data_IF_909515749857
#
_entry.id   IF_909515749857
#
_cell.length_a   1.000
_cell.length_b   1.000
_cell.length_c   1.000
_cell.angle_alpha   90.00
_cell.angle_beta   90.00
_cell.angle_gamma   90.00
#
_symmetry.space_group_name_H-M   'P 1'
#
loop_
_entity.id
_entity.type
_entity.pdbx_description
1 polymer ?
#
# COMPACT_ATOMS: atom_id res chain seq x y z
N UNK A 1 9.16 -28.85 0.13
CA UNK A 1 9.85 -27.81 -0.31
C UNK A 1 9.54 -26.82 -1.23
N UNK A 2 8.49 -25.68 -1.16
CA UNK A 2 8.25 -25.41 -2.54
C UNK A 2 9.40 -23.75 -2.40
N UNK A 3 9.99 -24.46 -3.77
CA UNK A 3 11.00 -23.33 -4.22
C UNK A 3 10.37 -22.55 -4.77
N UNK A 4 11.58 -21.35 -4.21
CA UNK A 4 10.87 -19.85 -4.45
C UNK A 4 10.93 -19.40 -5.52
N UNK A 5 11.67 -19.61 -6.54
CA UNK A 5 12.03 -18.66 -7.66
C UNK A 5 12.20 -19.81 -8.39
N UNK A 6 11.72 -19.79 -10.11
CA UNK A 6 12.22 -20.37 -11.42
C UNK A 6 14.03 -19.58 -11.22
N UNK A 7 15.05 -20.37 -11.53
CA UNK A 7 16.22 -19.68 -11.32
C UNK A 7 16.33 -18.56 -12.88
N UNK A 8 16.98 -17.42 -12.23
CA UNK A 8 17.51 -16.81 -12.94
C UNK A 8 16.74 -15.05 -12.80
N UNK A 9 15.82 -14.67 -11.84
CA UNK A 9 15.58 -12.98 -12.19
C UNK A 9 16.10 -12.59 -10.30
N UNK A 10 16.83 -11.89 -10.42
CA UNK A 10 17.58 -11.04 -9.57
C UNK A 10 16.39 -9.72 -9.51
N UNK A 11 15.78 -9.57 -7.85
CA UNK A 11 15.10 -8.36 -8.14
C UNK A 11 15.37 -7.17 -8.76
N UNK A 12 14.92 -6.45 -9.34
CA UNK A 12 15.17 -4.81 -9.86
C UNK A 12 15.31 -4.02 -9.35
N UNK A 13 15.56 -3.02 -9.41
CA UNK A 13 15.18 -1.92 -8.69
C UNK A 13 14.13 -1.30 -8.80
N UNK A 14 13.06 -1.66 -9.64
CA UNK A 14 11.33 -1.28 -9.84
C UNK A 14 10.79 -2.25 -9.01
N UNK A 15 11.32 -3.61 -8.61
CA UNK A 15 10.44 -5.12 -8.02
C UNK A 15 10.57 -4.33 -6.38
N UNK A 16 11.85 -3.99 -6.57
CA UNK A 16 12.56 -3.27 -4.84
C UNK A 16 11.31 -2.01 -4.38
N UNK A 17 11.19 -1.00 -5.18
CA UNK A 17 10.34 -0.23 -5.07
C UNK A 17 8.78 -0.72 -5.07
N UNK A 18 7.77 -1.60 -5.90
CA UNK A 18 6.66 -1.71 -5.37
C UNK A 18 6.63 -2.62 -4.04
N UNK A 19 8.06 -3.42 -3.44
CA UNK A 19 7.82 -4.41 -2.65
C UNK A 19 8.03 -3.49 -1.29
N UNK A 20 8.68 -2.08 -1.36
CA UNK A 20 8.85 -1.30 -0.07
C UNK A 20 7.43 -0.34 -0.13
N UNK A 21 6.63 0.03 -0.80
CA UNK A 21 5.56 0.73 -0.87
C UNK A 21 4.26 -0.46 -0.39
N UNK A 22 4.51 -1.67 -0.99
CA UNK A 22 3.48 -2.79 -0.45
C UNK A 22 3.72 -3.00 1.20
N UNK A 23 4.96 -2.93 1.37
CA UNK A 23 5.43 -3.25 2.73
C UNK A 23 5.14 -2.24 3.60
N UNK A 24 5.24 -1.05 3.88
CA UNK A 24 4.73 0.08 3.60
C UNK A 24 3.58 0.13 4.17
N UNK A 25 2.40 -0.28 3.52
CA UNK A 25 0.88 -0.08 3.50
C UNK A 25 0.71 -1.24 4.19
N UNK A 26 1.28 -2.70 4.50
CA UNK A 26 0.71 -3.67 5.42
C UNK A 26 1.02 -3.44 6.81
N UNK A 27 1.80 -2.87 6.74
CA UNK A 27 2.28 -2.03 8.12
C UNK A 27 1.45 -1.27 8.90
N UNK A 28 0.95 -0.43 7.52
CA UNK A 28 -0.03 0.88 8.30
C UNK A 28 -1.13 0.13 8.59
N UNK A 29 -2.14 -0.72 7.84
CA UNK A 29 -3.05 -1.79 7.61
C UNK A 29 -3.10 -2.60 9.14
N UNK A 30 -2.15 -3.00 9.86
CA UNK A 30 -1.55 -4.07 10.40
C UNK A 30 -1.54 -3.01 11.85
N UNK A 31 -1.18 -2.00 11.86
CA UNK A 31 -0.53 -1.21 12.75
C UNK A 31 0.71 -1.57 12.68
N UNK A 32 1.37 -0.37 13.51
CA UNK A 32 2.73 -0.62 13.58
C UNK A 32 3.43 -1.99 14.40
N UNK A 33 3.46 -2.99 13.22
CA UNK A 33 4.57 -4.57 14.32
C UNK A 33 5.69 -3.61 15.33
N UNK A 34 5.28 -3.49 16.69
CA UNK A 34 6.33 -3.08 17.01
C UNK A 34 7.68 -3.95 16.87
N UNK A 35 8.98 -3.66 16.14
CA UNK A 35 10.23 -3.81 16.71
C UNK A 35 10.17 -3.95 17.99
N UNK A 36 9.78 -5.29 18.61
CA UNK A 36 10.62 -5.24 20.25
C UNK A 36 11.10 -7.20 20.33
N UNK A 37 12.26 -7.63 19.72
CA UNK A 37 12.83 -7.70 20.92
C UNK A 37 12.25 -9.04 21.55
N UNK A 38 13.08 -10.00 21.52
CA UNK A 38 12.78 -11.22 22.03
C UNK A 38 12.11 -11.87 23.39
N UNK A 39 11.07 -12.54 23.77
CA UNK A 39 11.14 -13.45 24.13
C UNK A 39 9.71 -14.30 24.70
N UNK A 40 9.51 -15.38 24.16
CA UNK A 40 8.80 -16.70 24.60
C UNK A 40 7.65 -16.78 24.71
N UNK A 41 6.64 -17.62 24.05
CA UNK A 41 5.32 -18.32 24.52
C UNK A 41 3.71 -17.77 23.83
N UNK A 42 3.01 -18.12 23.17
CA UNK A 42 2.44 -19.46 23.01
C UNK A 42 2.27 -19.92 21.62
N UNK A 43 1.81 -21.27 21.84
CA UNK A 43 1.21 -22.49 21.35
C UNK A 43 -0.15 -22.13 20.45
N UNK A 44 -0.58 -22.44 19.07
CA UNK A 44 -1.69 -23.76 18.87
C UNK A 44 -2.99 -23.12 18.49
N UNK A 45 -3.02 -23.35 16.94
CA UNK A 45 -4.17 -23.22 16.75
C UNK A 45 -4.63 -23.37 14.93
N UNK A 46 -5.02 -24.40 14.75
CA UNK A 46 -5.20 -24.95 13.24
C UNK A 46 -5.72 -23.84 12.28
N UNK A 47 -5.36 -24.31 11.11
CA UNK A 47 -5.71 -24.96 10.11
C UNK A 47 -7.05 -24.07 9.67
N UNK A 48 -7.09 -23.44 8.67
CA UNK A 48 -7.93 -23.65 7.22
C UNK A 48 -7.60 -23.26 5.44
N UNK A 49 -6.56 -24.24 5.24
CA UNK A 49 -6.27 -24.40 3.98
C UNK A 49 -7.37 -24.35 2.87
N UNK A 50 -7.21 -22.95 2.43
CA UNK A 50 -8.40 -22.63 1.08
C UNK A 50 -7.32 -22.73 0.15
N UNK A 51 -8.51 -23.69 -0.71
CA UNK A 51 -7.80 -24.35 -1.82
C UNK A 51 -7.65 -23.59 -2.91
N UNK A 52 -6.35 -23.46 -3.78
CA UNK A 52 -5.35 -23.40 -4.88
C UNK A 52 -6.51 -23.73 -6.29
N UNK A 53 -7.00 -22.65 -6.55
CA UNK A 53 -7.03 -23.04 -8.10
C UNK A 53 -7.19 -21.48 -9.45
N UNK A 54 -7.78 -21.80 -10.62
CA UNK A 54 -6.62 -22.05 -11.19
C UNK A 54 -5.77 -20.98 -11.93
N UNK A 55 -4.71 -21.77 -13.04
CA UNK A 55 -3.65 -20.77 -13.34
C UNK A 55 -4.40 -19.68 -14.70
N UNK A 56 -3.41 -18.68 -14.36
CA UNK A 56 -3.78 -18.30 -15.93
C UNK A 56 -2.40 -17.58 -16.29
N UNK A 57 -1.99 -18.07 -17.84
CA UNK A 57 -0.90 -17.82 -18.56
C UNK A 57 0.33 -17.59 -17.93
N UNK A 58 1.18 -18.33 -18.48
CA UNK A 58 2.57 -18.74 -17.73
C UNK A 58 3.87 -17.46 -18.38
N UNK A 59 3.64 -16.62 -19.54
CA UNK A 59 4.17 -16.19 -20.29
C UNK A 59 4.71 -14.43 -19.97
N UNK A 60 3.59 -13.52 -18.90
CA UNK A 60 3.64 -12.46 -18.50
C UNK A 60 3.55 -12.02 -17.10
N UNK A 61 4.71 -12.56 -16.66
CA UNK A 61 4.91 -12.19 -15.17
C UNK A 61 5.02 -10.20 -14.93
N UNK A 62 3.80 -9.79 -14.85
CA UNK A 62 3.59 -8.34 -15.17
C UNK A 62 3.84 -8.53 -13.42
N UNK A 63 4.28 -6.99 -12.68
CA UNK A 63 4.34 -6.67 -11.13
C UNK A 63 3.50 -7.49 -10.45
N UNK A 64 2.00 -7.27 -10.99
CA UNK A 64 1.03 -7.73 -10.09
C UNK A 64 1.37 -9.27 -9.70
N UNK A 65 2.01 -10.14 -9.87
CA UNK A 65 2.42 -11.22 -10.09
C UNK A 65 3.14 -11.62 -8.32
N UNK A 66 4.38 -10.13 -8.50
CA UNK A 66 5.10 -10.04 -7.39
C UNK A 66 4.62 -10.06 -6.38
N UNK A 67 3.43 -8.67 -6.66
CA UNK A 67 2.54 -7.83 -5.50
C UNK A 67 2.18 -9.70 -4.83
N UNK A 68 1.35 -9.88 -5.76
CA UNK A 68 0.00 -11.05 -5.48
C UNK A 68 0.69 -12.45 -4.69
N UNK A 69 2.09 -12.90 -5.14
CA UNK A 69 3.12 -13.14 -4.44
C UNK A 69 3.28 -13.26 -2.88
N UNK A 70 3.55 -11.83 -2.91
CA UNK A 70 4.47 -10.83 -1.44
C UNK A 70 3.09 -11.18 -0.84
N UNK A 71 1.72 -10.43 -1.16
CA UNK A 71 0.93 -10.66 -0.12
C UNK A 71 0.19 -11.87 0.59
N UNK A 72 0.46 -12.91 -0.24
CA UNK A 72 0.12 -14.48 0.14
C UNK A 72 0.98 -14.91 1.00
N UNK A 73 2.28 -14.06 0.63
CA UNK A 73 3.66 -14.72 2.16
C UNK A 73 3.23 -13.98 3.17
N UNK A 74 2.71 -13.00 3.33
CA UNK A 74 2.60 -11.83 4.19
C UNK A 74 1.17 -12.62 5.23
N UNK A 75 -0.13 -12.72 4.83
CA UNK A 75 -1.00 -13.43 5.18
C UNK A 75 -0.78 -14.75 5.86
N UNK A 76 0.11 -15.55 4.93
CA UNK A 76 0.67 -17.19 5.52
C UNK A 76 1.56 -16.29 6.63
N UNK A 77 2.31 -15.61 6.96
CA UNK A 77 3.21 -15.10 7.68
C UNK A 77 4.34 -16.03 7.89
N UNK A 78 5.07 -16.09 6.20
CA UNK A 78 6.39 -16.76 5.99
C UNK A 78 7.27 -16.70 6.89
N UNK A 79 8.27 -17.45 7.10
CA UNK A 79 9.56 -17.07 7.72
C UNK A 79 10.39 -16.18 6.24
N UNK A 80 9.98 -16.74 4.84
CA UNK A 80 10.89 -15.35 3.70
C UNK A 80 9.93 -14.11 3.72
N UNK A 81 8.83 -14.04 3.89
CA UNK A 81 8.28 -12.46 3.96
C UNK A 81 8.92 -12.05 5.39
N UNK A 82 8.96 -12.21 6.40
CA UNK A 82 9.79 -12.35 7.75
C UNK A 82 11.62 -11.34 6.95
N UNK A 83 11.93 -11.64 6.56
CA UNK A 83 12.97 -11.74 6.07
C UNK A 83 13.10 -10.80 5.27
N UNK A 84 12.47 -10.72 3.71
CA UNK A 84 12.05 -9.73 3.08
C UNK A 84 11.54 -8.20 3.78
N UNK A 85 10.43 -8.49 4.12
CA UNK A 85 10.00 -7.10 5.36
C UNK A 85 11.11 -6.54 5.84
N UNK A 86 11.56 -7.57 7.04
CA UNK A 86 13.12 -6.72 7.66
C UNK A 86 13.84 -5.92 7.26
N UNK A 87 14.64 -6.39 5.76
CA UNK A 87 15.20 -5.76 4.83
C UNK A 87 14.72 -4.41 4.17
N UNK A 88 13.35 -4.39 3.86
CA UNK A 88 12.74 -3.60 3.20
C UNK A 88 12.48 -2.31 4.18
N UNK A 89 12.29 -2.80 5.67
CA UNK A 89 11.70 -1.82 6.86
C UNK A 89 13.63 -1.03 7.23
N UNK A 90 14.57 -1.65 6.52
CA UNK A 90 16.32 -0.95 7.06
C UNK A 90 16.12 0.05 5.91
N UNK A 91 15.83 0.11 4.97
CA UNK A 91 15.62 1.25 3.39
C UNK A 91 14.47 2.70 4.06
N UNK A 92 15.61 3.74 3.69
CA UNK A 92 15.28 5.00 3.96
C UNK A 92 13.86 5.42 2.98
N UNK A 93 13.55 4.02 1.94
CA UNK A 93 12.56 4.25 1.17
C UNK A 93 11.24 3.87 2.01
N UNK A 94 11.42 3.05 2.36
CA UNK A 94 10.08 2.43 3.81
C UNK A 94 10.33 3.75 4.78
N UNK A 95 11.30 3.94 5.15
CA UNK A 95 11.08 5.41 6.19
C UNK A 95 10.30 5.99 5.79
N UNK A 96 10.23 7.12 4.60
CA UNK A 96 9.74 7.72 4.23
C UNK A 96 8.30 7.57 3.88
N UNK A 97 7.97 6.27 2.73
CA UNK A 97 6.47 5.76 2.60
C UNK A 97 5.77 5.58 3.84
N UNK A 98 6.07 5.06 4.76
CA UNK A 98 5.81 4.82 5.98
C UNK A 98 5.42 6.22 7.19
N UNK A 99 6.41 7.09 6.78
CA UNK A 99 6.25 8.72 7.59
C UNK A 99 4.96 9.29 6.70
N UNK A 100 4.76 9.11 5.58
CA UNK A 100 3.79 9.46 4.54
C UNK A 100 2.64 8.89 4.75
N UNK A 101 2.39 7.99 5.07
CA UNK A 101 1.23 7.42 5.50
C UNK A 101 0.67 8.03 7.28
N UNK A 102 1.31 8.09 8.05
CA UNK A 102 1.41 8.23 9.21
C UNK A 102 0.71 9.92 9.34
N UNK A 103 1.74 10.64 8.59
CA UNK A 103 1.63 12.53 8.43
C UNK A 103 -0.02 13.03 8.44
N UNK A 104 -0.85 11.84 7.50
CA UNK A 104 -1.80 12.16 6.99
C UNK A 104 -1.83 13.17 5.67
N UNK A 105 -2.93 13.82 5.29
CA UNK A 105 -3.27 14.26 3.81
C UNK A 105 -3.78 15.40 4.11
N UNK A 106 -2.79 16.77 3.09
CA UNK A 106 -3.16 18.27 2.89
C UNK A 106 -1.99 18.91 4.20
N UNK A 107 -0.73 18.08 4.60
CA UNK A 107 0.22 18.90 5.04
C UNK A 107 0.94 19.42 3.79
N UNK A 108 1.94 20.40 3.69
CA UNK A 108 2.38 21.12 3.34
C UNK A 108 4.02 20.48 3.11
N UNK A 109 4.94 20.19 1.47
CA UNK A 109 5.87 19.78 1.66
C UNK A 109 6.97 20.48 2.62
N UNK A 110 7.21 21.43 2.45
CA UNK A 110 7.96 22.49 3.63
C UNK A 110 7.95 21.57 5.65
N UNK A 111 6.40 21.65 5.59
CA UNK A 111 6.07 20.82 7.13
C UNK A 111 6.48 19.54 7.33
N UNK A 112 6.38 19.04 6.39
CA UNK A 112 6.44 17.34 5.63
C UNK A 112 8.35 17.32 5.94
N UNK A 113 9.39 18.19 5.57
CA UNK A 113 9.97 18.11 5.21
C UNK A 113 11.04 18.38 6.73
N UNK A 114 10.30 19.00 7.36
CA UNK A 114 10.74 19.97 8.54
C UNK A 114 10.28 18.37 9.64
N UNK A 115 9.43 18.12 9.75
CA UNK A 115 9.00 17.03 10.72
C UNK A 115 9.40 15.68 10.06
N UNK A 116 10.33 15.24 9.10
CA UNK A 116 11.12 14.09 8.54
C UNK A 116 12.30 14.75 9.09
N UNK A 117 12.74 15.60 9.42
CA UNK A 117 14.24 15.80 9.62
C UNK A 117 15.17 16.14 8.96
N UNK A 118 14.55 16.19 7.83
CA UNK A 118 15.40 16.79 6.24
C UNK A 118 15.08 17.87 5.43
N UNK A 119 16.75 18.82 4.61
CA UNK A 119 15.78 19.33 4.08
C UNK A 119 14.84 19.34 2.92
N UNK A 120 13.87 20.18 2.43
CA UNK A 120 12.81 20.26 1.28
C UNK A 120 13.29 20.10 0.12
N UNK A 121 14.93 20.44 -0.15
CA UNK A 121 15.42 19.98 -1.42
C UNK A 121 15.71 18.44 -1.23
N UNK A 122 16.53 17.69 -0.33
CA UNK A 122 16.45 16.09 -0.09
C UNK A 122 15.43 15.36 -0.20
N UNK A 123 14.59 16.36 0.50
CA UNK A 123 13.00 15.36 0.52
C UNK A 123 12.45 15.48 -0.74
N UNK A 124 12.55 16.01 -1.60
CA UNK A 124 11.70 16.14 -2.82
C UNK A 124 12.16 15.13 -4.10
N UNK A 125 13.98 15.26 -3.82
CA UNK A 125 14.60 14.07 -4.46
C UNK A 125 14.64 12.86 -4.04
N UNK A 126 14.53 11.80 -2.59
CA UNK A 126 14.31 11.04 -2.02
C UNK A 126 12.89 10.61 -2.70
N UNK A 127 11.95 12.00 -2.50
CA UNK A 127 10.53 11.36 -2.79
C UNK A 127 10.08 10.89 -4.09
N UNK A 128 10.83 11.41 -5.16
CA UNK A 128 10.51 11.23 -6.41
C UNK A 128 11.61 10.25 -6.91
N UNK A 129 12.52 9.60 -6.49
CA UNK A 129 13.12 8.51 -6.10
C UNK A 129 12.48 7.19 -5.93
N UNK A 130 11.90 7.24 -5.03
CA UNK A 130 11.05 6.49 -3.94
C UNK A 130 9.76 6.27 -4.58
N UNK A 131 8.99 7.15 -4.67
CA UNK A 131 7.06 6.96 -5.18
C UNK A 131 7.32 7.58 -6.64
N UNK A 132 7.87 8.08 -7.31
CA UNK A 132 7.78 8.18 -8.68
C UNK A 132 6.77 9.74 -8.71
N UNK A 133 6.76 10.73 -9.47
CA UNK A 133 5.57 11.25 -9.60
C UNK A 133 6.07 12.91 -8.75
N UNK A 134 5.17 13.61 -8.61
CA UNK A 134 5.21 14.54 -7.64
C UNK A 134 4.55 14.67 -6.60
N UNK A 135 5.39 14.73 -5.57
CA UNK A 135 4.61 14.66 -4.04
C UNK A 135 2.95 14.69 -3.94
N UNK A 136 2.79 16.00 -4.41
CA UNK A 136 1.22 16.41 -4.55
C UNK A 136 0.14 15.45 -5.04
N UNK A 137 0.85 14.78 -6.23
CA UNK A 137 -0.23 13.99 -7.20
C UNK A 137 -0.49 12.35 -6.48
N UNK A 138 0.93 12.09 -5.63
CA UNK A 138 0.99 10.71 -5.09
C UNK A 138 -0.02 11.03 -3.93
N UNK A 139 0.58 11.91 -2.81
CA UNK A 139 -0.40 12.31 -1.69
C UNK A 139 -1.94 12.40 -1.97
N UNK A 140 -2.24 13.28 -3.25
CA UNK A 140 -4.16 13.30 -3.52
C UNK A 140 -4.54 11.70 -4.28
N UNK A 141 -3.65 10.49 -4.79
CA UNK A 141 -3.71 9.75 -5.11
C UNK A 141 -3.86 8.95 -4.02
N UNK A 142 -3.22 8.81 -2.63
CA UNK A 142 -3.74 7.95 -1.76
C UNK A 142 -4.68 8.67 -1.00
N UNK A 143 -5.27 9.90 -1.05
CA UNK A 143 -6.11 10.61 -0.34
C UNK A 143 -7.41 10.15 -0.96
N UNK A 144 -7.64 9.68 -2.44
CA UNK A 144 -8.65 9.48 -3.50
C UNK A 144 -8.47 8.03 -2.81
N UNK A 145 -7.83 6.95 -2.63
CA UNK A 145 -8.17 5.57 -2.48
C UNK A 145 -8.32 5.65 -0.73
N UNK A 146 -7.84 6.37 0.06
CA UNK A 146 -8.76 6.34 1.16
C UNK A 146 -10.14 6.66 1.50
N UNK A 147 -10.68 7.89 1.03
CA UNK A 147 -11.94 8.13 0.52
C UNK A 147 -12.58 6.71 -0.03
N UNK A 148 -12.32 6.14 -0.80
CA UNK A 148 -12.89 5.26 -1.91
C UNK A 148 -12.94 4.58 -0.84
N UNK A 149 -12.10 3.97 -0.23
CA UNK A 149 -12.21 2.72 0.74
C UNK A 149 -13.10 2.56 2.05
N UNK A 150 -13.04 4.27 2.21
CA UNK A 150 -13.73 4.81 3.26
C UNK A 150 -15.20 4.67 2.58
N UNK A 151 -15.94 4.94 1.33
CA UNK A 151 -17.07 4.62 1.21
C UNK A 151 -18.03 3.59 0.87
N UNK A 152 -16.41 2.36 0.18
CA UNK A 152 -16.79 1.11 0.26
C UNK A 152 -16.85 0.44 1.60
N UNK A 153 -16.46 0.66 2.05
CA UNK A 153 -16.40 -0.28 3.84
C UNK A 153 -17.88 0.52 4.93
N UNK A 154 -18.24 1.64 4.52
CA UNK A 154 -18.99 2.34 5.53
C UNK A 154 -20.51 2.74 5.24
N UNK A 155 -20.71 2.43 3.79
CA UNK A 155 -22.21 2.87 3.34
C UNK A 155 -22.75 4.39 3.63
N UNK A 156 -21.63 5.18 3.75
CA UNK A 156 -21.91 6.44 4.28
C UNK A 156 -22.42 7.14 2.59
N UNK A 157 -22.99 8.40 3.12
CA UNK A 157 -22.94 9.45 1.86
C UNK A 157 -21.76 9.83 1.12
N UNK A 158 -21.93 10.23 -0.12
CA UNK A 158 -20.88 10.50 -0.64
C UNK A 158 -20.31 11.56 -0.04
N UNK A 159 -21.02 12.30 0.19
CA UNK A 159 -20.85 13.54 0.92
C UNK A 159 -19.97 13.81 2.41
N UNK A 160 -20.50 12.77 2.90
CA UNK A 160 -19.94 12.84 4.40
C UNK A 160 -18.49 12.58 4.34
N UNK A 161 -18.24 11.19 3.21
CA UNK A 161 -17.13 10.85 3.05
C UNK A 161 -15.85 11.73 2.36
N UNK A 162 -16.66 12.82 1.29
CA UNK A 162 -15.88 13.51 0.60
C UNK A 162 -15.18 14.52 1.10
N UNK A 163 -16.46 14.92 2.70
CA UNK A 163 -15.80 16.36 4.05
C UNK A 163 -14.98 15.80 4.92
N UNK A 164 -14.94 14.40 5.30
CA UNK A 164 -14.25 14.05 6.01
C UNK A 164 -13.11 13.92 5.50
N UNK A 165 -12.93 13.26 4.00
CA UNK A 165 -11.07 13.15 3.54
C UNK A 165 -10.58 15.01 3.24
N UNK A 166 -11.77 15.97 3.48
CA UNK A 166 -10.67 16.99 2.54
C UNK A 166 -10.95 17.59 1.14
N UNK A 167 -12.08 17.08 0.81
CA UNK A 167 -12.85 17.46 -0.37
C UNK A 167 -13.46 18.67 -0.37
N UNK A 168 -13.50 19.59 -1.14
CA UNK A 168 -13.91 20.69 -1.06
C UNK A 168 -15.59 19.98 -1.57
N UNK A 169 -16.29 19.24 -2.13
CA UNK A 169 -17.37 18.63 -2.39
C UNK A 169 -17.50 17.40 -2.84
N UNK A 170 -18.61 17.06 -2.54
CA UNK A 170 -18.96 15.47 -3.66
C UNK A 170 -18.85 15.52 -4.76
N UNK A 171 -19.50 16.39 -5.71
CA UNK A 171 -18.69 16.78 -7.17
C UNK A 171 -17.21 16.39 -7.44
N UNK A 172 -16.75 17.37 -6.41
CA UNK A 172 -15.22 17.68 -6.73
C UNK A 172 -14.11 15.78 -6.80
N UNK A 173 -15.04 15.25 -5.74
CA UNK A 173 -14.49 13.94 -5.05
C UNK A 173 -14.87 13.01 -6.52
N UNK A 174 -15.89 12.65 -7.13
CA UNK A 174 -16.81 12.24 -7.72
C UNK A 174 -15.92 12.27 -8.99
N UNK A 175 -15.71 13.53 -9.56
CA UNK A 175 -14.77 13.81 -10.49
C UNK A 175 -13.18 13.24 -10.69
N UNK A 176 -12.75 13.52 -9.27
CA UNK A 176 -11.20 13.00 -9.20
C UNK A 176 -11.66 11.10 -9.25
N UNK A 177 -12.41 10.44 -8.88
CA UNK A 177 -12.39 9.50 -8.66
C UNK A 177 -12.62 9.07 -10.21
N UNK A 178 -13.49 9.48 -11.08
CA UNK A 178 -13.53 8.67 -11.91
C UNK A 178 -12.32 9.30 -13.13
N UNK A 179 -11.83 10.43 -12.81
CA UNK A 179 -10.41 10.90 -13.62
C UNK A 179 -9.24 9.85 -12.89
N UNK A 180 -9.27 9.03 -11.72
CA UNK A 180 -7.62 8.18 -11.46
C UNK A 180 -8.52 7.25 -11.62
N UNK A 181 -9.54 6.38 -11.28
CA UNK A 181 -9.85 5.26 -11.55
C UNK A 181 -10.78 4.82 -13.11
N UNK A 182 -11.02 5.61 -14.10
CA UNK A 182 -11.87 5.59 -15.12
C UNK A 182 -13.28 4.80 -14.88
N UNK A 183 -14.04 5.37 -13.95
CA UNK A 183 -15.15 4.24 -13.22
C UNK A 183 -15.39 5.42 -12.10
N UNK A 184 -17.46 5.26 -12.40
CA UNK A 184 -17.88 6.13 -11.19
C UNK A 184 -18.47 5.68 -10.13
N UNK A 185 -17.86 6.40 -9.02
CA UNK A 185 -18.63 5.79 -7.75
C UNK A 185 -19.77 4.91 -7.21
N UNK A 186 -20.65 5.30 -8.43
CA UNK A 186 -21.62 4.53 -8.63
C UNK A 186 -21.58 3.03 -8.82
N UNK A 187 -20.77 3.14 -10.35
CA UNK A 187 -20.41 1.45 -10.71
C UNK A 187 -19.43 0.85 -9.66
N UNK A 188 -18.69 1.16 -8.83
CA UNK A 188 -17.73 0.60 -7.60
C UNK A 188 -18.88 0.17 -6.71
N UNK A 189 -19.66 0.79 -6.61
CA UNK A 189 -21.16 0.78 -5.43
C UNK A 189 -21.87 -0.58 -6.00
N UNK A 190 -22.32 -0.84 -7.57
CA UNK A 190 -23.04 -1.88 -7.63
C UNK A 190 -22.47 -2.73 -7.90
N UNK A 191 -21.05 -2.93 -8.75
CA UNK A 191 -20.14 -4.05 -8.56
C UNK A 191 -19.96 -5.04 -6.90
N UNK A 192 -20.17 -3.89 -5.90
CA UNK A 192 -20.17 -4.88 -4.68
C UNK A 192 -21.60 -5.46 -3.88
N UNK A 193 -22.83 -4.55 -4.82
CA UNK A 193 -24.09 -5.03 -3.90
C UNK A 193 -24.45 -6.97 -4.90
N UNK A 194 -23.60 -7.02 -6.10
CA UNK A 194 -23.74 -8.38 -7.08
C UNK A 194 -22.90 -9.54 -6.20
N UNK A 195 -22.16 -9.18 -4.87
CA UNK A 195 -21.36 -10.48 -4.47
C UNK A 195 -22.31 -10.63 -3.17
#
# INVERSE_FOLDING_TARGET
>A
MPRFLPESRIMDAHDVKILTKLQAFIDHALGPSPVSCTIAGCEGGNGAAVAAQPASDPTALDGNRLVARFLRMAIDDTPDYRRIASSLRRTEAYSMVSFLLQEGQGAKIEALSARYGISAGHFRRTFRTVLGGSPKSVLNDWRLAKAILAFIERQHSVTEVALEHGFASASHFSSEVKKSLGLSLTHLFDAQRRQ
#
